data_IF_586045932116
#
_entry.id   IF_586045932116
#
_cell.length_a   1.000
_cell.length_b   1.000
_cell.length_c   1.000
_cell.angle_alpha   90.00
_cell.angle_beta   90.00
_cell.angle_gamma   90.00
#
_symmetry.space_group_name_H-M   'P 1'
#
loop_
_entity.id
_entity.type
_entity.pdbx_description
1 polymer ?
#
# COMPACT_ATOMS: atom_id res chain seq x y z
N UNK A 1 11.01 4.08 -14.67
CA UNK A 1 12.31 3.80 -14.74
C UNK A 1 12.74 2.86 -15.71
N UNK A 2 12.84 1.27 -15.33
CA UNK A 2 12.88 0.45 -16.35
C UNK A 2 12.00 0.60 -17.51
N UNK A 3 10.27 0.63 -17.98
CA UNK A 3 10.24 0.89 -19.34
C UNK A 3 11.32 1.84 -20.10
N UNK A 4 11.70 3.19 -19.48
CA UNK A 4 12.10 3.86 -20.07
C UNK A 4 13.46 3.78 -20.82
N UNK A 5 14.23 2.81 -20.31
CA UNK A 5 15.78 2.07 -19.82
C UNK A 5 15.54 1.26 -21.14
N UNK A 6 14.52 0.56 -21.09
CA UNK A 6 14.27 -0.34 -22.27
C UNK A 6 13.72 0.46 -23.76
N UNK A 7 12.64 1.53 -23.74
CA UNK A 7 12.34 2.06 -24.64
C UNK A 7 13.75 3.07 -25.59
N UNK A 8 15.10 3.47 -24.29
CA UNK A 8 15.94 4.00 -25.00
C UNK A 8 16.83 3.57 -25.41
N UNK A 9 16.97 2.19 -25.00
CA UNK A 9 18.44 1.17 -24.99
C UNK A 9 19.41 2.10 -24.21
N UNK A 10 19.03 1.81 -22.51
CA UNK A 10 20.17 2.57 -21.80
C UNK A 10 20.29 2.08 -20.34
N UNK A 11 21.42 1.66 -20.21
CA UNK A 11 21.79 0.67 -18.78
C UNK A 11 20.92 0.83 -17.46
N UNK A 12 19.96 0.04 -17.15
CA UNK A 12 18.86 0.43 -16.18
C UNK A 12 19.67 1.01 -14.70
N UNK A 13 20.87 0.04 -14.12
CA UNK A 13 21.67 0.55 -13.27
C UNK A 13 22.30 1.70 -12.87
N UNK A 14 22.97 2.00 -14.06
CA UNK A 14 23.23 3.17 -14.64
C UNK A 14 22.24 4.65 -14.70
N UNK A 15 21.09 4.15 -15.16
CA UNK A 15 19.87 5.27 -15.00
C UNK A 15 19.59 5.93 -13.51
N UNK A 16 19.01 3.98 -12.77
CA UNK A 16 18.82 4.30 -11.19
C UNK A 16 19.42 4.62 -10.36
N UNK A 17 20.97 3.87 -10.59
CA UNK A 17 21.67 5.46 -9.70
C UNK A 17 22.26 6.94 -9.86
N UNK A 18 22.01 7.13 -11.39
CA UNK A 18 22.06 8.35 -11.68
C UNK A 18 20.89 9.27 -10.80
N UNK A 19 19.79 8.64 -11.01
CA UNK A 19 18.55 9.38 -10.70
C UNK A 19 18.58 9.13 -9.13
N UNK A 20 18.60 7.95 -8.75
CA UNK A 20 19.00 7.95 -7.01
C UNK A 20 20.03 9.04 -6.51
N UNK A 21 20.95 9.45 -7.14
CA UNK A 21 21.90 10.57 -7.14
C UNK A 21 21.54 12.15 -6.70
N UNK A 22 20.68 12.59 -8.24
CA UNK A 22 19.70 13.43 -8.25
C UNK A 22 18.97 13.63 -7.13
N UNK A 23 18.31 12.69 -6.94
CA UNK A 23 17.12 12.65 -5.57
C UNK A 23 17.82 12.93 -4.45
N UNK A 24 19.01 12.37 -4.20
CA UNK A 24 19.43 12.28 -2.59
C UNK A 24 20.05 14.19 -2.85
N UNK A 25 20.85 14.08 -3.17
CA UNK A 25 21.06 15.80 -3.82
C UNK A 25 19.96 16.81 -3.43
N UNK A 26 18.88 16.37 -4.56
CA UNK A 26 17.70 17.38 -3.94
C UNK A 26 16.78 17.58 -2.73
N UNK A 27 16.71 16.52 -2.19
CA UNK A 27 16.45 16.07 -0.74
C UNK A 27 16.87 16.72 0.21
N UNK A 28 18.68 17.40 0.11
CA UNK A 28 20.10 17.60 0.86
C UNK A 28 19.37 18.77 0.72
N UNK A 29 19.05 19.75 -0.76
CA UNK A 29 18.77 21.00 -0.42
C UNK A 29 17.50 20.89 0.45
N UNK A 30 16.61 20.30 -0.30
CA UNK A 30 14.91 20.88 0.77
C UNK A 30 15.27 21.06 2.33
N UNK A 31 16.89 19.96 2.43
CA UNK A 31 16.80 19.78 4.28
C UNK A 31 17.30 21.39 4.82
N UNK A 32 18.60 21.50 3.95
CA UNK A 32 19.48 22.90 3.81
C UNK A 32 18.54 24.23 3.54
N UNK A 33 17.81 24.42 3.04
CA UNK A 33 16.33 25.50 2.54
C UNK A 33 15.22 25.68 3.19
N UNK A 34 15.31 24.83 4.62
CA UNK A 34 13.90 24.96 5.59
C UNK A 34 12.38 24.68 4.45
N UNK A 35 12.79 23.36 3.25
CA UNK A 35 11.91 23.13 2.93
C UNK A 35 10.50 22.60 3.74
N UNK A 36 10.74 22.23 4.77
CA UNK A 36 9.85 21.74 5.66
C UNK A 36 8.67 22.83 5.95
N UNK A 37 8.75 24.00 5.59
CA UNK A 37 7.57 25.16 5.93
C UNK A 37 7.02 24.91 5.35
N UNK A 38 7.30 24.28 4.25
CA UNK A 38 5.96 23.77 3.31
C UNK A 38 4.93 22.83 3.87
N UNK A 39 5.19 22.23 4.97
CA UNK A 39 4.71 21.37 5.64
C UNK A 39 3.37 22.07 6.56
N UNK A 40 3.55 23.34 6.62
CA UNK A 40 2.69 24.56 6.95
C UNK A 40 0.85 25.21 5.83
N UNK A 41 1.70 24.14 4.81
CA UNK A 41 0.38 23.92 3.87
C UNK A 41 -0.11 22.82 3.72
N UNK A 42 0.33 21.79 4.38
CA UNK A 42 0.39 20.44 4.46
C UNK A 42 -0.77 20.89 5.43
N UNK A 43 -2.28 20.15 5.54
CA UNK A 43 -3.05 19.93 6.48
C UNK A 43 -3.80 18.96 6.44
N UNK A 44 -4.56 18.92 7.65
CA UNK A 44 -5.46 17.49 7.41
C UNK A 44 -6.47 16.76 6.68
N UNK A 45 -6.97 17.61 5.91
CA UNK A 45 -7.57 16.95 4.79
C UNK A 45 -6.96 16.50 3.56
N UNK A 46 -5.03 17.09 3.01
CA UNK A 46 -4.33 16.55 2.32
C UNK A 46 -3.76 14.81 3.05
N UNK A 47 -3.66 15.25 4.01
CA UNK A 47 -3.74 13.88 4.28
C UNK A 47 -4.46 12.62 4.56
N UNK A 48 -5.57 13.02 4.59
CA UNK A 48 -6.41 12.41 4.68
C UNK A 48 -7.00 11.42 3.25
N UNK A 49 -6.96 13.12 2.06
CA UNK A 49 -6.77 12.36 0.58
C UNK A 49 -5.25 11.49 0.23
N UNK A 50 -4.46 11.74 1.00
CA UNK A 50 -3.30 10.78 0.86
C UNK A 50 -3.66 9.91 1.23
N UNK A 51 -3.75 8.86 2.16
CA UNK A 51 -4.60 7.97 3.24
C UNK A 51 -5.41 7.50 2.67
N UNK A 52 -6.70 7.70 2.02
CA UNK A 52 -7.20 7.09 1.28
C UNK A 52 -6.95 6.92 -0.25
N UNK A 53 -6.08 7.29 -0.67
CA UNK A 53 -5.61 7.27 -2.29
C UNK A 53 -4.40 6.24 -2.01
N UNK A 54 -3.93 6.07 -1.20
CA UNK A 54 -3.13 3.98 -1.14
C UNK A 54 -3.81 3.60 -0.76
N UNK A 55 -4.98 3.29 0.49
CA UNK A 55 -6.24 2.68 0.52
C UNK A 55 -6.68 2.05 -0.57
N UNK A 56 -7.07 3.28 -1.38
CA UNK A 56 -7.83 2.74 -3.10
C UNK A 56 -6.53 2.08 -4.15
N UNK A 57 -5.16 2.04 -4.18
CA UNK A 57 -4.11 1.98 -4.50
C UNK A 57 -3.92 -0.13 -4.40
N UNK A 58 -4.30 0.00 -2.71
CA UNK A 58 -4.24 -1.31 -2.74
C UNK A 58 -5.47 -2.29 -2.63
N UNK A 59 -6.56 -1.60 -2.50
CA UNK A 59 -7.69 -2.33 -2.99
C UNK A 59 -7.52 -3.03 -4.77
N UNK A 60 -6.85 -1.44 -5.71
CA UNK A 60 -6.56 -1.73 -7.07
C UNK A 60 -5.60 -3.07 -7.75
N UNK A 61 -4.41 -2.97 -6.85
CA UNK A 61 -3.35 -3.69 -6.79
C UNK A 61 -3.85 -5.64 -6.50
N UNK A 62 -4.45 -5.18 -5.00
CA UNK A 62 -4.94 -7.18 -5.16
C UNK A 62 -6.59 -7.19 -6.09
N UNK A 63 -6.93 -6.12 -6.74
CA UNK A 63 -8.02 -6.47 -7.58
C UNK A 63 -7.61 -7.09 -9.06
N UNK A 64 -6.40 -6.30 -9.35
CA UNK A 64 -5.32 -6.67 -10.57
C UNK A 64 -4.74 -7.71 -10.55
N UNK A 65 -4.46 -8.36 -9.12
CA UNK A 65 -3.89 -9.36 -9.16
C UNK A 65 -4.95 -10.93 -9.48
N UNK A 66 -6.07 -10.09 -8.50
CA UNK A 66 -6.97 -11.96 -8.89
C UNK A 66 -7.44 -11.65 -10.35
N UNK A 67 -7.70 -10.67 -11.06
CA UNK A 67 -8.37 -10.57 -12.47
C UNK A 67 -6.94 -11.29 -13.53
N UNK A 68 -5.75 -10.63 -12.85
CA UNK A 68 -4.19 -12.13 -13.74
C UNK A 68 -4.40 -13.20 -13.23
N UNK A 69 -4.82 -13.87 -12.00
CA UNK A 69 -4.69 -15.29 -11.53
C UNK A 69 -6.06 -15.96 -12.31
N UNK A 70 -7.25 -15.14 -12.44
CA UNK A 70 -8.58 -15.75 -13.26
C UNK A 70 -8.08 -16.03 -14.56
N UNK A 71 -7.28 -14.89 -15.03
CA UNK A 71 -6.97 -14.98 -16.84
C UNK A 71 -6.20 -15.90 -16.85
N UNK A 72 -4.84 -16.07 -16.03
CA UNK A 72 -3.75 -16.99 -16.28
C UNK A 72 -4.69 -18.88 -16.31
N UNK A 73 -5.47 -18.88 -14.92
CA UNK A 73 -5.92 -20.41 -14.84
C UNK A 73 -6.84 -20.35 -15.09
N UNK A 74 -8.13 -19.38 -14.97
CA UNK A 74 -9.33 -19.69 -15.29
C UNK A 74 -9.99 -19.53 -16.76
N UNK A 75 -9.15 -18.50 -17.90
CA UNK A 75 -9.62 -18.14 -19.11
C UNK A 75 -8.59 -18.43 -19.82
N UNK A 76 -7.44 -19.42 -19.25
CA UNK A 76 -6.97 -20.14 -20.32
C UNK A 76 -7.39 -21.12 -21.07
N UNK A 77 -6.27 -20.67 -22.54
CA UNK A 77 -6.81 -21.17 -23.79
C UNK A 77 -7.19 -22.92 -23.88
N UNK A 78 -6.37 -23.08 -22.88
CA UNK A 78 -6.36 -24.81 -22.74
C UNK A 78 -7.34 -25.72 -21.72
N UNK A 79 -8.35 -24.04 -21.67
CA UNK A 79 -9.56 -24.59 -20.56
C UNK A 79 -10.82 -24.06 -21.64
N UNK A 80 -10.49 -24.49 -22.99
CA UNK A 80 -11.54 -23.73 -24.04
C UNK A 80 -12.20 -24.94 -24.08
N UNK A 81 -13.52 -25.85 -24.75
CA UNK A 81 -13.84 -26.83 -24.96
C UNK A 81 -13.06 -27.15 -26.69
N UNK A 82 -12.48 -28.43 -26.09
CA UNK A 82 -11.75 -28.89 -27.44
C UNK A 82 -12.15 -28.36 -28.66
N UNK A 83 -11.10 -27.56 -29.75
CA UNK A 83 -12.14 -27.47 -31.41
C UNK A 83 -11.85 -28.79 -32.28
N UNK A 84 -12.61 -29.07 -33.05
CA UNK A 84 -12.30 -30.15 -33.85
C UNK A 84 -10.86 -30.45 -34.81
N UNK A 85 -9.98 -29.24 -34.16
CA UNK A 85 -8.84 -29.39 -34.91
C UNK A 85 -7.92 -29.88 -34.07
N UNK A 86 -8.03 -29.60 -32.87
CA UNK A 86 -7.57 -30.02 -31.92
C UNK A 86 -7.36 -31.94 -31.05
N UNK A 87 -8.85 -32.01 -31.61
CA UNK A 87 -9.30 -33.42 -31.35
C UNK A 87 -8.58 -34.27 -32.83
N UNK A 88 -8.20 -33.61 -34.06
CA UNK A 88 -7.33 -34.43 -34.98
C UNK A 88 -6.16 -34.57 -35.07
N UNK A 89 -5.23 -33.14 -34.25
CA UNK A 89 -4.21 -33.51 -34.10
C UNK A 89 -3.71 -34.26 -32.83
N UNK A 90 -4.43 -34.54 -31.46
CA UNK A 90 -4.68 -35.68 -30.72
C UNK A 90 -4.50 -36.99 -30.80
N UNK A 91 -5.69 -37.35 -32.21
CA UNK A 91 -5.95 -38.31 -32.51
C UNK A 91 -4.44 -38.95 -33.02
N UNK A 92 -4.07 -38.02 -34.31
CA UNK A 92 -2.58 -38.42 -34.74
C UNK A 92 -1.43 -38.59 -33.90
N UNK A 93 -1.14 -37.73 -32.99
CA UNK A 93 -0.28 -38.18 -31.84
C UNK A 93 -0.30 -39.33 -31.25
N UNK A 94 -1.90 -40.00 -30.49
CA UNK A 94 -2.01 -41.00 -30.31
C UNK A 94 -1.65 -42.05 -31.26
N UNK A 95 -2.21 -41.77 -32.37
CA UNK A 95 -1.47 -43.21 -33.25
C UNK A 95 -0.45 -43.12 -33.55
N UNK A 96 0.50 -41.93 -33.20
CA UNK A 96 1.89 -42.32 -33.80
C UNK A 96 2.63 -43.14 -32.53
N UNK A 97 2.01 -42.68 -31.14
CA UNK A 97 2.35 -43.50 -29.98
C UNK A 97 1.64 -44.61 -29.79
N UNK A 98 1.09 -45.54 -30.29
CA UNK A 98 0.11 -46.87 -30.24
C UNK A 98 0.77 -47.70 -31.02
N UNK A 99 1.65 -47.79 -31.36
CA UNK A 99 3.11 -48.50 -31.77
C UNK A 99 4.03 -48.80 -30.24
N UNK A 100 4.29 -47.83 -29.62
CA UNK A 100 4.65 -48.44 -27.99
C UNK A 100 3.69 -48.42 -27.31
N UNK A 101 3.59 -50.03 -26.10
CA UNK A 101 3.00 -49.82 -25.56
C UNK A 101 2.30 -49.69 -24.05
N UNK A 102 3.49 -48.61 -23.69
CA UNK A 102 3.63 -48.07 -22.47
C UNK A 102 3.40 -46.67 -22.15
N UNK A 103 2.79 -45.97 -23.13
CA UNK A 103 2.68 -44.75 -22.74
C UNK A 103 1.53 -44.07 -22.76
N UNK A 104 0.13 -44.46 -22.82
CA UNK A 104 -0.90 -44.38 -22.04
C UNK A 104 -0.88 -43.37 -21.04
N UNK A 105 -0.28 -43.60 -20.02
CA UNK A 105 -0.23 -42.75 -18.54
C UNK A 105 0.51 -41.46 -19.13
N UNK A 106 1.42 -42.07 -20.08
CA UNK A 106 2.40 -40.46 -20.26
C UNK A 106 1.41 -39.67 -21.15
N UNK A 107 0.35 -39.81 -21.94
CA UNK A 107 -0.08 -39.34 -22.66
C UNK A 107 -0.96 -38.33 -22.03
N UNK A 108 -1.85 -38.95 -20.86
CA UNK A 108 -2.61 -38.30 -19.88
C UNK A 108 -1.71 -36.97 -18.87
N UNK A 109 -0.51 -36.92 -18.94
CA UNK A 109 0.20 -36.08 -18.45
C UNK A 109 0.99 -34.97 -19.61
N UNK A 110 0.30 -35.38 -21.00
CA UNK A 110 0.71 -33.91 -22.14
C UNK A 110 -0.17 -32.87 -22.22
N UNK A 111 -1.88 -33.39 -21.91
CA UNK A 111 -2.80 -32.46 -21.60
C UNK A 111 -2.74 -31.50 -20.90
N UNK A 112 -2.46 -30.36 -21.21
CA UNK A 112 -2.51 -29.23 -20.55
C UNK A 112 -4.01 -29.31 -19.74
N UNK A 113 -3.56 -29.51 -18.34
CA UNK A 113 -5.01 -29.73 -17.33
C UNK A 113 -5.05 -28.58 -16.85
N UNK A 114 -6.45 -28.00 -17.23
CA UNK A 114 -7.13 -27.00 -16.77
C UNK A 114 -7.39 -27.05 -15.48
N UNK A 115 -6.43 -25.92 -14.44
CA UNK A 115 -6.44 -25.77 -13.30
C UNK A 115 -7.31 -25.00 -13.23
N UNK A 116 -8.88 -24.76 -12.97
CA UNK A 116 -9.67 -24.08 -12.64
C UNK A 116 -9.62 -23.69 -11.37
N UNK A 117 -9.53 -25.00 -10.31
CA UNK A 117 -9.33 -24.98 -8.82
C UNK A 117 -8.57 -23.42 -8.27
N UNK A 118 -7.49 -23.19 -9.04
CA UNK A 118 -6.50 -22.51 -8.64
C UNK A 118 -6.98 -21.00 -8.63
N UNK A 119 -7.82 -20.38 -9.23
CA UNK A 119 -8.14 -19.35 -9.11
C UNK A 119 -9.11 -19.15 -8.00
N UNK A 120 -10.10 -20.14 -7.78
CA UNK A 120 -10.96 -20.46 -7.58
C UNK A 120 -10.67 -20.45 -5.63
N UNK A 121 -9.65 -21.08 -5.16
CA UNK A 121 -8.81 -21.41 -4.36
C UNK A 121 -7.96 -19.75 -4.23
N UNK A 122 -7.18 -19.76 -4.66
CA UNK A 122 -6.95 -18.09 -4.42
C UNK A 122 -8.02 -16.85 -3.66
N UNK A 123 -9.25 -16.78 -4.74
CA UNK A 123 -9.95 -16.06 -4.11
C UNK A 123 -10.68 -16.33 -2.50
N UNK A 124 -10.74 -17.85 -2.48
CA UNK A 124 -11.31 -18.17 -0.85
C UNK A 124 -10.39 -17.50 0.62
N UNK A 125 -8.79 -17.90 -0.37
CA UNK A 125 -7.46 -17.76 0.77
C UNK A 125 -7.50 -16.09 0.99
N UNK A 126 -7.85 -15.47 -0.20
CA UNK A 126 -7.93 -14.11 0.01
C UNK A 126 -8.64 -13.34 0.38
N UNK A 127 -10.34 -13.87 0.14
CA UNK A 127 -11.43 -13.25 1.27
C UNK A 127 -11.12 -14.04 2.44
N UNK A 128 -11.08 -15.41 2.54
CA UNK A 128 -10.66 -16.00 3.63
C UNK A 128 -9.83 -15.37 5.14
N UNK A 129 -8.76 -14.90 4.47
CA UNK A 129 -8.13 -13.86 5.16
C UNK A 129 -8.41 -12.45 5.41
N UNK A 130 -9.02 -11.61 4.95
CA UNK A 130 -9.66 -10.30 5.24
C UNK A 130 -10.91 -10.77 6.42
N UNK A 131 -11.60 -11.41 5.94
CA UNK A 131 -12.60 -12.03 6.39
C UNK A 131 -12.35 -12.25 8.17
N UNK A 132 -11.27 -13.32 8.05
CA UNK A 132 -10.56 -13.79 9.61
C UNK A 132 -10.09 -12.66 10.37
N UNK A 133 -9.29 -11.57 9.23
CA UNK A 133 -8.72 -10.97 10.18
C UNK A 133 -9.39 -9.81 10.74
N UNK A 134 -10.69 -9.33 9.52
CA UNK A 134 -11.84 -8.59 10.48
C UNK A 134 -12.42 -8.84 11.59
N UNK A 135 -12.77 -10.15 11.29
CA UNK A 135 -13.35 -11.75 12.60
C UNK A 135 -12.58 -10.91 13.51
N UNK A 136 -11.70 -11.11 13.72
CA UNK A 136 -10.81 -10.99 15.55
C UNK A 136 -10.42 -9.54 15.35
N UNK A 137 -10.36 -8.66 14.49
CA UNK A 137 -10.22 -7.22 15.40
C UNK A 137 -11.35 -6.87 15.69
N UNK A 138 -12.22 -7.02 15.02
CA UNK A 138 -14.13 -7.05 15.49
C UNK A 138 -14.15 -7.30 16.84
N UNK A 139 -13.72 -8.38 17.29
CA UNK A 139 -13.67 -9.30 18.79
C UNK A 139 -13.09 -8.77 19.54
N UNK A 140 -12.63 -7.51 19.30
CA UNK A 140 -12.96 -6.31 21.06
C UNK A 140 -13.87 -5.84 21.45
N UNK A 141 -15.11 -5.53 20.30
CA UNK A 141 -16.49 -5.38 20.59
C UNK A 141 -16.72 -5.64 20.93
N UNK A 142 -16.74 -7.46 21.20
CA UNK A 142 -17.40 -8.25 21.50
C UNK A 142 -17.63 -8.88 23.11
N UNK A 143 -18.98 -9.03 23.40
CA UNK A 143 -19.17 -9.66 25.16
C UNK A 143 -17.86 -10.51 25.79
N UNK A 144 -17.13 -11.32 24.48
CA UNK A 144 -16.94 -12.68 24.82
C UNK A 144 -15.50 -12.25 25.05
N UNK A 145 -14.83 -13.47 26.34
CA UNK A 145 -13.67 -13.24 26.71
C UNK A 145 -13.45 -11.88 27.78
N UNK A 146 -12.14 -12.00 28.68
CA UNK A 146 -11.67 -11.10 29.45
C UNK A 146 -10.91 -10.21 28.75
N UNK A 147 -11.14 -8.46 29.11
CA UNK A 147 -10.15 -7.69 28.38
C UNK A 147 -9.25 -8.03 27.76
N UNK A 148 -8.15 -8.17 28.16
CA UNK A 148 -6.79 -8.16 28.05
C UNK A 148 -6.76 -9.39 26.99
N UNK A 149 -7.24 -10.60 27.05
CA UNK A 149 -7.42 -11.94 26.24
C UNK A 149 -7.87 -10.80 24.57
N UNK A 150 -8.70 -10.22 24.64
CA UNK A 150 -9.02 -9.90 23.76
C UNK A 150 -8.93 -8.59 22.58
N UNK A 151 -7.84 -7.72 23.72
CA UNK A 151 -7.26 -7.10 23.17
C UNK A 151 -6.21 -7.23 22.47
N UNK A 152 -5.17 -8.54 23.22
CA UNK A 152 -3.89 -9.28 22.67
C UNK A 152 -4.29 -10.07 21.66
N UNK A 153 -5.76 -10.48 21.58
CA UNK A 153 -6.12 -11.28 19.55
C UNK A 153 -6.77 -10.12 18.72
N UNK A 154 -7.08 -8.71 19.18
CA UNK A 154 -7.36 -7.97 17.91
C UNK A 154 -5.58 -7.28 17.77
N UNK A 155 -5.05 -7.44 18.56
CA UNK A 155 -3.59 -6.78 18.11
C UNK A 155 -2.75 -7.91 17.13
N UNK A 156 -3.13 -9.17 17.39
CA UNK A 156 -2.75 -10.04 16.94
C UNK A 156 -3.60 -10.84 15.74
N UNK A 157 -4.66 -10.05 15.18
CA UNK A 157 -5.26 -10.38 14.21
C UNK A 157 -4.66 -10.74 12.83
N UNK A 158 -3.94 -9.89 12.45
CA UNK A 158 -3.17 -10.10 11.28
C UNK A 158 -2.50 -11.29 11.09
N UNK A 159 -1.21 -11.15 11.76
CA UNK A 159 -0.59 -12.43 12.06
C UNK A 159 -0.63 -13.70 12.02
N UNK A 160 -1.87 -13.81 13.06
CA UNK A 160 -2.57 -15.13 13.04
C UNK A 160 -3.87 -15.37 11.67
N UNK A 161 -4.62 -15.01 11.10
CA UNK A 161 -5.24 -14.61 10.57
C UNK A 161 -4.12 -14.98 8.85
N UNK A 162 -2.97 -14.73 8.95
CA UNK A 162 -2.17 -14.98 7.75
C UNK A 162 -1.42 -16.78 8.41
N UNK A 163 -1.18 -16.83 9.23
CA UNK A 163 -0.51 -18.58 9.70
C UNK A 163 -1.53 -19.23 9.51
N UNK A 164 -2.92 -19.21 9.82
CA UNK A 164 -3.86 -20.00 9.95
C UNK A 164 -4.54 -20.32 8.47
N UNK A 165 -4.40 -19.03 7.57
CA UNK A 165 -5.00 -19.39 6.13
C UNK A 165 -3.84 -19.89 5.24
N UNK A 166 -2.54 -19.47 5.55
CA UNK A 166 -1.53 -20.24 5.04
C UNK A 166 -1.02 -21.58 5.27
N UNK A 167 -1.65 -22.23 6.98
CA UNK A 167 -1.75 -23.23 6.65
C UNK A 167 -3.11 -23.98 6.47
N UNK A 168 -4.25 -23.56 5.87
CA UNK A 168 -4.97 -23.91 5.39
C UNK A 168 -4.98 -24.23 4.20
N UNK A 169 -4.21 -23.27 3.24
CA UNK A 169 -3.65 -23.15 2.43
C UNK A 169 -3.09 -24.12 1.48
N UNK A 170 -1.38 -24.59 2.89
CA UNK A 170 -0.71 -25.47 2.57
C UNK A 170 -1.56 -27.26 3.01
N UNK A 171 -1.78 -27.26 4.05
CA UNK A 171 -2.29 -28.74 4.78
C UNK A 171 -3.36 -29.12 3.87
N UNK A 172 -4.80 -28.35 3.81
CA UNK A 172 -6.33 -28.81 3.40
C UNK A 172 -5.88 -28.79 2.27
N UNK A 173 -5.68 -27.99 1.38
CA UNK A 173 -5.42 -27.66 -0.33
C UNK A 173 -3.99 -28.13 -0.95
N UNK A 174 -3.57 -28.97 -0.42
CA UNK A 174 -2.11 -29.60 -0.35
C UNK A 174 -2.03 -30.10 -2.22
N UNK A 175 -3.35 -30.58 -2.53
CA UNK A 175 -3.46 -31.06 -4.15
C UNK A 175 -4.15 -29.68 -5.23
N UNK A 176 -3.96 -28.73 -4.24
CA UNK A 176 -4.00 -27.69 -5.58
C UNK A 176 -2.37 -26.74 -5.81
N UNK A 177 -1.62 -27.00 -6.67
CA UNK A 177 -1.18 -25.65 -6.56
C UNK A 177 -0.83 -24.51 -6.44
N UNK A 178 -1.01 -23.93 -5.28
CA UNK A 178 -1.10 -22.34 -5.11
C UNK A 178 -0.01 -21.70 -5.60
N UNK A 179 0.01 -20.53 -6.10
CA UNK A 179 1.36 -19.77 -6.78
C UNK A 179 2.26 -19.45 -5.25
N UNK A 180 3.09 -19.70 -5.24
CA UNK A 180 3.96 -20.16 -3.97
C UNK A 180 5.19 -18.61 -4.30
N UNK A 181 5.60 -18.03 -2.43
CA UNK A 181 6.94 -16.72 -3.16
C UNK A 181 8.08 -17.94 -3.68
N UNK A 182 8.16 -17.16 -5.08
CA UNK A 182 9.25 -17.59 -5.88
C UNK A 182 11.08 -16.37 -5.28
N UNK A 183 11.83 -16.75 -4.92
CA UNK A 183 13.10 -16.17 -4.94
C UNK A 183 14.16 -16.23 -5.36
N UNK A 184 14.75 -15.84 -6.53
CA UNK A 184 15.50 -15.88 -7.08
C UNK A 184 17.30 -15.33 -6.27
N UNK A 185 18.05 -16.64 -6.80
CA UNK A 185 19.35 -16.37 -6.08
C UNK A 185 20.29 -15.48 -6.94
N UNK A 186 20.25 -14.44 -7.23
CA UNK A 186 20.63 -13.48 -8.10
C UNK A 186 21.24 -12.65 -6.90
N UNK A 187 22.34 -12.82 -5.74
CA UNK A 187 23.40 -12.10 -5.13
C UNK A 187 24.15 -11.16 -6.05
N UNK A 188 23.76 -10.46 -6.59
CA UNK A 188 24.93 -9.71 -7.25
C UNK A 188 24.47 -8.33 -6.83
N UNK A 189 25.20 -7.66 -6.39
CA UNK A 189 25.41 -6.37 -5.87
C UNK A 189 25.85 -5.70 -6.64
N UNK A 190 25.07 -4.91 -7.75
CA UNK A 190 25.32 -4.48 -8.59
C UNK A 190 25.82 -3.04 -8.53
N UNK A 191 27.35 -2.40 -8.32
CA UNK A 191 27.66 -1.03 -8.59
C UNK A 191 26.89 -0.33 -9.72
N UNK A 192 26.16 0.60 -9.32
CA UNK A 192 25.64 1.31 -10.55
C UNK A 192 26.99 2.41 -11.47
N UNK A 193 27.33 1.83 -12.43
CA UNK A 193 28.21 2.22 -13.37
C UNK A 193 27.38 3.20 -13.77
N UNK A 194 27.36 4.80 -13.13
CA UNK A 194 26.90 6.24 -13.89
C UNK A 194 28.04 6.24 -14.82
N UNK A 195 29.15 6.41 -14.73
CA UNK A 195 30.40 6.67 -15.69
C UNK A 195 29.82 6.52 -17.20
N UNK A 196 28.73 5.59 -17.66
CA UNK A 196 28.63 4.99 -18.94
C UNK A 196 27.59 5.40 -19.41
N UNK A 197 26.69 6.52 -18.48
CA UNK A 197 25.84 7.33 -18.92
C UNK A 197 25.96 8.53 -20.05
N UNK A 198 25.29 8.87 -21.18
CA UNK A 198 25.49 9.94 -22.16
C UNK A 198 24.58 11.03 -20.93
N UNK A 199 25.35 12.33 -21.53
CA UNK A 199 24.90 13.45 -21.02
C UNK A 199 23.37 13.82 -20.87
N UNK A 200 22.58 13.69 -22.43
CA UNK A 200 21.38 13.62 -22.10
C UNK A 200 20.44 12.38 -21.45
N UNK A 201 20.91 11.58 -21.33
CA UNK A 201 20.52 10.71 -20.56
C UNK A 201 20.53 11.25 -18.89
N UNK A 202 21.52 11.57 -18.51
CA UNK A 202 21.69 12.56 -17.51
C UNK A 202 20.70 13.37 -17.19
N UNK A 203 20.39 14.34 -18.23
CA UNK A 203 19.41 15.41 -17.83
C UNK A 203 18.31 15.15 -17.72
N UNK A 204 17.85 13.25 -18.00
CA UNK A 204 16.56 12.99 -18.07
C UNK A 204 16.55 12.88 -16.80
N UNK A 205 17.81 11.56 -16.42
CA UNK A 205 17.62 11.41 -14.68
C UNK A 205 17.78 12.25 -13.87
N UNK A 206 18.62 13.57 -14.14
CA UNK A 206 18.03 15.13 -13.22
C UNK A 206 16.53 15.17 -13.23
N UNK A 207 15.83 15.57 -14.15
CA UNK A 207 14.35 15.76 -14.09
C UNK A 207 13.38 14.73 -13.48
N UNK A 208 13.66 13.43 -13.42
CA UNK A 208 13.32 12.62 -12.82
C UNK A 208 13.55 11.98 -10.96
N UNK A 209 14.84 12.71 -10.89
CA UNK A 209 15.35 12.70 -9.61
C UNK A 209 14.76 13.64 -8.75
N UNK A 210 14.05 14.60 -9.68
CA UNK A 210 13.71 15.97 -8.89
C UNK A 210 12.29 15.68 -8.71
N UNK A 211 11.28 14.73 -9.30
CA UNK A 211 10.07 14.26 -9.39
C UNK A 211 10.22 13.27 -8.44
N UNK A 212 10.87 12.46 -8.29
CA UNK A 212 11.26 11.72 -7.25
C UNK A 212 11.30 11.69 -5.92
N UNK A 213 12.00 13.06 -5.90
CA UNK A 213 12.71 13.99 -4.39
C UNK A 213 11.08 14.93 -4.15
N UNK A 214 10.32 14.96 -5.08
CA UNK A 214 9.57 15.78 -4.37
C UNK A 214 8.48 14.32 -3.72
N UNK A 215 8.06 13.37 -4.53
CA UNK A 215 7.41 12.33 -3.97
C UNK A 215 8.17 11.85 -2.28
N UNK A 216 9.06 11.60 -2.36
CA UNK A 216 9.93 11.21 -0.49
C UNK A 216 9.85 12.21 0.20
N UNK A 217 10.17 13.60 -0.45
CA UNK A 217 9.22 14.66 0.57
C UNK A 217 7.96 14.75 0.89
N UNK A 218 7.46 14.39 -0.32
CA UNK A 218 5.70 14.02 0.49
C UNK A 218 5.27 13.68 1.17
N UNK A 219 5.70 12.15 0.45
CA UNK A 219 5.25 10.90 1.62
C UNK A 219 6.06 10.85 3.11
N UNK A 220 7.35 11.18 3.60
CA UNK A 220 8.03 11.53 4.34
C UNK A 220 7.19 12.19 5.36
N UNK A 221 7.23 13.56 4.91
CA UNK A 221 6.37 14.68 5.48
C UNK A 221 5.01 14.32 5.81
N UNK A 222 4.39 13.68 4.95
CA UNK A 222 2.80 13.45 5.12
C UNK A 222 2.63 12.31 6.67
N UNK A 223 3.45 11.22 6.39
CA UNK A 223 3.73 10.33 7.22
C UNK A 223 4.59 10.65 8.59
N UNK A 224 5.35 11.88 8.86
CA UNK A 224 5.54 12.38 9.77
C UNK A 224 4.49 13.12 10.87
N UNK A 225 4.17 13.99 9.58
CA UNK A 225 2.47 14.77 10.26
C UNK A 225 1.53 13.98 11.00
N UNK A 226 1.01 12.61 10.32
CA UNK A 226 -0.18 11.39 10.67
C UNK A 226 0.28 11.15 12.22
N UNK A 227 1.95 10.61 12.30
CA UNK A 227 2.48 9.80 13.25
C UNK A 227 2.81 11.34 14.38
N UNK A 228 2.88 11.90 14.07
CA UNK A 228 3.17 13.00 14.96
C UNK A 228 1.59 14.24 15.33
N UNK A 229 0.76 13.79 14.84
CA UNK A 229 -0.74 14.46 15.45
C UNK A 229 -1.05 14.45 16.18
N UNK A 230 -1.46 15.51 17.31
CA UNK A 230 -1.28 16.09 18.80
C UNK A 230 -2.58 14.76 19.45
N UNK A 231 -3.44 14.02 18.33
CA UNK A 231 -4.35 13.39 19.31
C UNK A 231 -3.75 12.12 19.94
N UNK A 232 -2.26 11.90 19.07
CA UNK A 232 -1.55 10.74 19.54
C UNK A 232 -0.74 11.08 20.82
N UNK A 233 -0.58 12.53 21.07
CA UNK A 233 -0.20 13.07 22.46
C UNK A 233 1.30 12.76 22.73
N UNK A 234 2.14 12.67 21.61
CA UNK A 234 3.57 11.92 21.94
C UNK A 234 4.00 13.53 22.50
N UNK A 235 5.38 13.00 23.47
CA UNK A 235 6.10 13.54 24.11
C UNK A 235 7.37 14.37 23.82
N UNK A 236 7.95 13.99 22.75
CA UNK A 236 8.88 14.42 21.92
C UNK A 236 8.39 15.24 20.46
N UNK A 237 9.44 15.95 20.47
CA UNK A 237 9.12 16.89 19.62
C UNK A 237 9.33 16.11 17.88
N UNK A 238 8.65 16.83 17.02
CA UNK A 238 8.96 16.80 15.68
C UNK A 238 10.16 17.14 15.27
N UNK A 239 11.02 16.32 14.13
CA UNK A 239 12.07 16.39 13.89
C UNK A 239 12.33 16.49 12.32
N UNK A 240 11.23 16.79 11.62
CA UNK A 240 10.88 17.07 9.90
C UNK A 240 12.32 17.07 9.15
N UNK A 241 13.41 17.91 9.49
CA UNK A 241 14.46 18.39 8.41
C UNK A 241 15.60 17.31 9.25
N UNK A 242 15.81 17.03 10.12
CA UNK A 242 16.82 15.36 10.59
C UNK A 242 16.35 14.24 9.71
N UNK A 243 14.71 13.89 9.54
CA UNK A 243 14.20 12.69 8.88
C UNK A 243 14.65 12.91 7.52
N UNK A 244 14.21 13.85 6.78
CA UNK A 244 14.22 14.38 5.41
C UNK A 244 16.34 13.94 4.95
N UNK A 245 16.94 14.69 5.82
CA UNK A 245 18.24 14.60 5.72
C UNK A 245 18.96 12.91 5.77
N UNK A 246 18.56 12.23 6.94
CA UNK A 246 18.66 10.85 6.97
C UNK A 246 18.51 10.17 5.84
N UNK A 247 17.02 9.91 5.04
CA UNK A 247 15.77 9.58 4.32
C UNK A 247 17.07 9.48 3.22
N UNK A 248 17.55 10.79 2.48
CA UNK A 248 18.67 11.53 1.84
C UNK A 248 19.48 10.90 1.85
N UNK A 249 20.34 11.03 3.02
CA UNK A 249 21.60 10.07 2.81
C UNK A 249 21.82 8.80 2.62
N UNK A 250 20.67 7.60 3.20
CA UNK A 250 20.47 6.22 2.82
C UNK A 250 20.18 6.16 1.62
N UNK A 251 19.26 6.82 0.57
CA UNK A 251 18.61 6.34 -0.15
C UNK A 251 20.10 7.09 -1.18
N UNK A 252 21.15 7.90 -1.05
CA UNK A 252 22.17 7.83 -1.70
C UNK A 252 22.84 6.85 -2.24
N UNK A 253 23.16 6.11 -0.41
CA UNK A 253 24.10 4.98 -0.58
C UNK A 253 23.69 3.60 -0.91
N UNK A 254 21.99 3.63 -0.89
CA UNK A 254 21.47 2.30 -1.68
C UNK A 254 21.45 2.88 -3.18
N UNK A 255 21.26 3.95 -4.00
CA UNK A 255 21.38 4.05 -4.80
C UNK A 255 22.58 3.41 -6.02
N UNK A 256 23.61 3.88 -4.73
CA UNK A 256 24.93 3.62 -5.47
C UNK A 256 25.31 2.01 -5.82
N UNK A 257 24.73 0.90 -4.88
CA UNK A 257 24.78 -0.31 -4.65
C UNK A 257 23.58 -1.28 -5.52
N UNK A 258 22.78 -0.30 -6.08
CA UNK A 258 21.73 -0.20 -6.99
C UNK A 258 20.56 -1.35 -6.08
N UNK A 259 20.59 -0.91 -4.75
CA UNK A 259 19.30 -1.41 -3.73
C UNK A 259 18.15 -0.46 -3.92
N UNK A 260 17.16 -1.06 -3.57
CA UNK A 260 15.65 -0.36 -3.57
C UNK A 260 15.91 0.96 -2.79
N UNK A 261 15.19 2.12 -3.25
CA UNK A 261 15.00 3.64 -1.99
C UNK A 261 14.30 2.90 -1.41
N UNK A 262 14.46 3.75 -0.04
CA UNK A 262 13.67 3.70 1.10
C UNK A 262 12.81 4.86 1.56
N UNK A 263 11.16 4.98 1.81
CA UNK A 263 10.90 6.39 2.29
C UNK A 263 10.01 5.69 3.33
N UNK A 264 9.05 6.66 4.13
CA UNK A 264 8.22 6.42 4.78
C UNK A 264 7.17 5.84 4.73
N UNK A 265 6.32 4.81 5.12
CA UNK A 265 5.46 4.04 4.90
C UNK A 265 4.49 4.35 5.41
N UNK A 266 3.18 4.63 4.96
CA UNK A 266 2.37 5.09 4.91
C UNK A 266 1.00 3.86 4.75
N UNK A 267 1.01 2.80 5.42
CA UNK A 267 0.12 2.74 6.63
C UNK A 267 0.75 2.30 8.12
N UNK A 268 2.10 1.77 7.60
CA UNK A 268 2.91 0.86 8.59
C UNK A 268 2.61 2.18 10.18
N UNK A 269 3.86 3.12 9.63
CA UNK A 269 4.02 4.20 10.52
C UNK A 269 3.24 4.59 11.55
N UNK A 270 1.45 4.65 11.32
CA UNK A 270 0.58 4.87 11.93
C UNK A 270 0.54 3.74 12.89
N UNK A 271 0.12 2.51 12.14
CA UNK A 271 -0.43 1.36 12.70
C UNK A 271 0.47 0.78 14.00
N UNK A 272 2.18 0.86 13.49
CA UNK A 272 3.05 1.21 14.79
C UNK A 272 3.24 2.24 15.80
N UNK A 273 2.42 2.66 15.38
CA UNK A 273 2.20 4.23 16.87
C UNK A 273 1.06 3.71 17.48
N UNK A 274 0.07 3.12 16.97
CA UNK A 274 -1.24 2.88 17.55
C UNK A 274 -0.86 1.31 17.99
N UNK A 275 -0.06 0.58 17.91
CA UNK A 275 -0.15 -0.60 18.57
C UNK A 275 0.72 -0.25 20.14
N UNK A 276 1.52 0.94 20.00
CA UNK A 276 2.18 1.24 20.75
C UNK A 276 1.14 2.42 22.09
N UNK A 277 0.07 2.43 21.53
CA UNK A 277 -0.70 3.38 22.23
C UNK A 277 -1.23 2.92 23.43
N UNK A 278 -1.56 3.40 24.81
CA UNK A 278 -2.62 2.78 25.66
C UNK A 278 -4.13 3.50 25.20
N UNK A 279 -5.24 3.04 25.04
CA UNK A 279 -6.43 3.58 24.19
C UNK A 279 -7.93 3.19 25.24
N UNK A 280 -8.19 4.39 25.82
CA UNK A 280 -9.61 4.26 26.60
C UNK A 280 -10.55 4.36 25.96
N UNK A 281 -11.29 3.98 26.16
CA UNK A 281 -12.95 3.89 25.67
C UNK A 281 -13.55 5.29 26.79
N UNK A 282 -14.17 6.26 26.25
CA UNK A 282 -14.63 7.87 27.16
C UNK A 282 -16.01 7.38 25.94
N UNK A 283 -16.76 7.38 26.97
CA UNK A 283 -18.58 7.44 26.75
C UNK A 283 -19.01 8.74 26.57
N UNK A 284 -18.63 9.52 25.63
CA UNK A 284 -19.34 10.92 25.27
C UNK A 284 -21.08 11.35 25.02
N UNK A 285 -21.78 11.76 25.61
CA UNK A 285 -23.20 12.08 25.52
C UNK A 285 -24.09 10.28 24.24
N UNK A 286 -23.68 9.04 25.16
CA UNK A 286 -23.99 8.21 24.99
C UNK A 286 -23.21 7.36 23.13
N UNK A 287 -22.32 8.03 22.79
CA UNK A 287 -21.23 7.45 21.64
C UNK A 287 -20.03 6.97 22.86
N UNK A 288 -19.73 6.11 22.63
CA UNK A 288 -18.35 5.09 22.82
C UNK A 288 -17.01 5.73 21.73
N UNK A 289 -16.36 6.74 22.19
CA UNK A 289 -15.01 7.48 21.85
C UNK A 289 -13.87 6.64 22.17
N UNK A 290 -12.87 5.89 21.27
CA UNK A 290 -11.72 5.49 21.82
C UNK A 290 -10.60 6.80 21.51
N UNK A 291 -9.96 6.90 22.71
CA UNK A 291 -9.09 8.33 22.74
C UNK A 291 -7.88 7.43 22.95
N UNK A 292 -6.85 8.32 22.90
CA UNK A 292 -5.34 7.85 22.97
C UNK A 292 -4.46 8.44 23.95
N UNK A 293 -4.32 7.75 24.72
CA UNK A 293 -4.22 8.30 26.79
C UNK A 293 -3.13 8.74 26.78
N UNK A 294 -1.75 7.33 25.98
CA UNK A 294 -0.74 7.65 26.01
C UNK A 294 0.15 6.25 25.24
N UNK A 295 1.19 7.00 24.39
CA UNK A 295 1.96 6.47 23.40
C UNK A 295 3.23 5.86 24.14
N UNK A 296 3.85 4.72 23.93
CA UNK A 296 5.60 4.48 24.36
C UNK A 296 6.13 4.46 23.47
N UNK A 297 6.97 5.86 23.24
CA UNK A 297 8.34 6.04 22.61
C UNK A 297 9.20 4.60 22.98
N UNK A 298 9.85 4.14 21.84
CA UNK A 298 11.02 3.24 22.30
C UNK A 298 11.53 3.06 20.92
N UNK A 299 12.66 3.14 21.09
CA UNK A 299 14.15 3.01 19.68
C UNK A 299 14.00 1.34 19.89
N UNK A 300 13.55 0.38 21.00
CA UNK A 300 13.79 -0.81 20.70
C UNK A 300 13.02 -1.68 19.77
N UNK A 301 11.63 -1.24 19.50
CA UNK A 301 10.61 -1.84 18.45
C UNK A 301 11.04 -2.01 16.61
N UNK A 302 11.76 -0.89 16.35
CA UNK A 302 12.05 -0.75 15.53
C UNK A 302 13.23 -1.22 14.85
N UNK A 303 14.23 -0.85 15.93
CA UNK A 303 15.75 -1.95 16.01
C UNK A 303 15.39 -3.27 15.52
N UNK A 304 14.14 -3.87 16.88
CA UNK A 304 14.14 -5.13 16.39
C UNK A 304 13.22 -5.49 15.15
N UNK A 305 12.62 -5.00 14.69
CA UNK A 305 11.78 -5.26 13.76
C UNK A 305 12.54 -5.25 12.70
N UNK A 306 13.45 -4.24 12.24
CA UNK A 306 14.27 -4.19 10.72
C UNK A 306 15.72 -4.90 11.64
N UNK A 307 15.99 -5.99 12.77
CA UNK A 307 17.08 -6.82 12.90
C UNK A 307 16.14 -8.24 12.32
N UNK A 308 14.58 -8.47 12.69
CA UNK A 308 13.97 -9.62 12.54
C UNK A 308 13.89 -9.55 10.47
N UNK A 309 13.61 -8.10 10.30
CA UNK A 309 13.31 -8.44 8.62
C UNK A 309 14.70 -9.13 7.79
N UNK A 310 16.43 -8.57 8.85
CA UNK A 310 16.91 -8.93 8.24
C UNK A 310 17.31 -10.51 8.70
N UNK A 311 16.99 -11.31 9.57
CA UNK A 311 16.79 -12.54 9.98
C UNK A 311 16.05 -13.17 8.93
N UNK A 312 14.61 -12.36 8.24
CA UNK A 312 13.78 -13.44 7.56
C UNK A 312 14.61 -14.08 6.22
N UNK A 313 15.59 -13.43 6.05
CA UNK A 313 15.80 -13.80 4.50
C UNK A 313 16.94 -15.16 5.06
N UNK A 314 17.15 -15.70 6.30
CA UNK A 314 17.72 -17.01 6.27
C UNK A 314 16.31 -17.82 6.18
N UNK A 315 14.89 -17.31 6.94
CA UNK A 315 14.29 -17.73 7.45
C UNK A 315 13.28 -17.91 5.58
N UNK A 316 13.83 -17.69 4.33
CA UNK A 316 12.81 -17.64 3.23
C UNK A 316 12.76 -19.53 2.68
N UNK A 317 14.05 -20.12 2.72
CA UNK A 317 14.00 -21.73 2.29
C UNK A 317 13.22 -22.43 2.49
N UNK A 318 12.53 -22.22 3.43
CA UNK A 318 11.94 -23.29 4.07
C UNK A 318 10.09 -23.16 4.66
N UNK A 319 9.81 -22.03 5.77
CA UNK A 319 8.90 -21.77 6.22
C UNK A 319 8.07 -20.23 5.38
N UNK A 320 9.09 -19.52 4.67
CA UNK A 320 8.00 -18.37 4.09
C UNK A 320 8.07 -18.77 3.04
N UNK A 321 8.23 -19.29 2.36
CA UNK A 321 7.52 -19.87 0.69
C UNK A 321 6.88 -20.36 0.61
N UNK A 322 6.01 -21.36 1.64
CA UNK A 322 4.85 -21.87 2.20
C UNK A 322 3.53 -20.79 2.45
N UNK A 323 3.64 -19.74 2.18
CA UNK A 323 3.03 -18.63 2.23
C UNK A 323 2.43 -18.28 0.83
N UNK A 324 1.12 -19.00 0.68
CA UNK A 324 0.79 -18.40 -1.10
C UNK A 324 0.18 -16.81 -1.13
N UNK A 325 0.78 -16.55 -2.05
CA UNK A 325 0.49 -15.20 -2.53
C UNK A 325 -0.82 -14.88 -2.59
N UNK A 326 -1.74 -15.47 -2.58
CA UNK A 326 -3.56 -14.67 -2.13
C UNK A 326 -3.37 -14.81 -1.12
N UNK A 327 -2.75 -15.63 0.11
CA UNK A 327 -2.90 -14.39 1.25
C UNK A 327 -2.13 -13.44 1.67
N UNK A 328 -1.43 -13.02 0.88
CA UNK A 328 -0.79 -11.59 1.06
C UNK A 328 -1.20 -10.71 0.37
N UNK A 329 -2.36 -10.98 -0.57
CA UNK A 329 -3.20 -9.74 -1.26
C UNK A 329 -4.12 -9.96 -0.58
N UNK A 330 -4.79 -10.58 0.31
CA UNK A 330 -5.85 -10.83 1.33
C UNK A 330 -5.19 -9.51 2.80
N UNK A 331 -4.01 -9.80 2.99
CA UNK A 331 -3.44 -8.62 3.85
C UNK A 331 -3.62 -7.85 3.41
N UNK A 332 -2.42 -7.15 2.01
CA UNK A 332 -3.19 -5.88 1.46
C UNK A 332 -4.43 -5.35 1.72
N UNK A 333 -5.12 -5.88 1.10
CA UNK A 333 -6.69 -6.27 1.45
C UNK A 333 -7.28 -5.57 2.91
N UNK A 334 -7.06 -6.28 3.87
CA UNK A 334 -6.86 -5.51 5.52
C UNK A 334 -6.68 -4.54 5.68
N UNK A 335 -5.26 -4.81 5.21
CA UNK A 335 -4.59 -3.12 5.51
C UNK A 335 -5.09 -1.53 4.98
N UNK A 336 -5.63 -2.20 3.75
CA UNK A 336 -6.52 -0.92 3.24
C UNK A 336 -8.10 -0.75 3.34
N UNK A 337 -8.87 -1.95 4.39
CA UNK A 337 -9.97 -1.49 4.76
C UNK A 337 -9.83 -0.96 6.12
N UNK A 338 -9.04 -1.59 7.21
CA UNK A 338 -8.48 -0.88 8.37
C UNK A 338 -8.05 0.50 8.24
N UNK A 339 -7.44 0.85 6.89
CA UNK A 339 -6.99 2.37 6.84
C UNK A 339 -8.16 3.29 6.65
N UNK A 340 -9.32 2.85 6.14
CA UNK A 340 -10.68 3.56 6.36
C UNK A 340 -11.34 3.71 7.10
N UNK A 341 -11.08 3.18 8.24
CA UNK A 341 -11.22 2.75 9.68
C UNK A 341 -10.72 4.14 10.54
N UNK A 342 -11.12 5.32 10.70
CA UNK A 342 -10.23 6.42 11.20
C UNK A 342 -10.23 7.63 10.35
N UNK A 343 -10.33 7.62 9.03
CA UNK A 343 -10.22 8.63 8.02
C UNK A 343 -11.82 9.77 8.42
N UNK A 344 -11.15 10.76 8.22
CA UNK A 344 -12.59 11.41 8.61
C UNK A 344 -12.81 11.89 7.22
N UNK A 345 -12.44 11.66 6.37
CA UNK A 345 -12.72 12.13 4.89
C UNK A 345 -13.46 10.67 4.34
N UNK A 346 -13.10 9.42 4.47
CA UNK A 346 -14.13 8.56 4.31
C UNK A 346 -15.47 8.56 5.63
N UNK A 347 -15.44 8.73 6.69
CA UNK A 347 -16.49 8.94 7.53
C UNK A 347 -17.43 10.13 6.31
N UNK A 348 -17.05 11.26 6.50
CA UNK A 348 -17.58 12.34 5.74
C UNK A 348 -18.65 11.90 3.88
N UNK A 349 -17.76 10.89 3.35
CA UNK A 349 -18.61 10.58 2.10
C UNK A 349 -19.08 9.65 2.72
N UNK A 350 -19.12 8.46 3.54
CA UNK A 350 -20.34 8.13 4.22
C UNK A 350 -21.83 8.84 4.48
N UNK A 351 -21.38 9.94 5.20
CA UNK A 351 -22.45 11.21 5.25
C UNK A 351 -23.23 11.59 4.15
N UNK A 352 -22.52 11.33 2.85
CA UNK A 352 -23.15 11.73 1.73
C UNK A 352 -24.73 10.19 1.21
N UNK A 353 -24.32 9.52 1.74
CA UNK A 353 -25.56 8.77 1.74
C UNK A 353 -25.98 8.15 2.84
N UNK A 354 -25.92 9.22 4.02
CA UNK A 354 -26.45 8.71 5.31
C UNK A 354 -27.32 9.25 5.50
N UNK A 355 -28.83 9.23 6.03
CA UNK A 355 -29.90 10.13 6.44
C UNK A 355 -29.71 11.02 7.35
N UNK A 356 -30.38 12.24 6.95
CA UNK A 356 -29.84 13.11 8.09
C UNK A 356 -30.34 12.98 9.67
N UNK A 357 -31.56 12.23 9.55
CA UNK A 357 -31.76 11.54 11.10
C UNK A 357 -30.75 11.00 11.68
N UNK A 358 -29.89 10.43 10.98
CA UNK A 358 -28.92 9.11 11.36
C UNK A 358 -27.16 9.69 12.06
N UNK A 359 -27.33 11.02 11.98
CA UNK A 359 -25.94 11.79 11.88
C UNK A 359 -25.44 11.80 13.29
N UNK A 360 -24.31 11.14 13.02
CA UNK A 360 -23.74 10.99 14.60
C UNK A 360 -23.45 12.79 15.10
N UNK A 361 -23.93 12.90 16.80
CA UNK A 361 -23.31 14.42 17.09
C UNK A 361 -21.37 14.62 17.24
N UNK A 362 -21.21 14.52 15.98
CA UNK A 362 -19.64 14.85 16.07
C UNK A 362 -19.52 16.74 15.90
N UNK A 363 -18.50 17.06 16.43
CA UNK A 363 -17.97 18.20 16.31
C UNK A 363 -18.28 19.17 15.71
N UNK A 364 -17.57 18.67 14.36
CA UNK A 364 -17.59 19.59 12.53
C UNK A 364 -19.22 19.87 12.57
N UNK A 365 -20.02 18.56 12.49
CA UNK A 365 -21.41 18.68 12.27
C UNK A 365 -21.96 19.69 12.78
N UNK A 366 -22.14 19.90 14.20
CA UNK A 366 -22.86 20.77 15.27
C UNK A 366 -22.04 22.71 14.79
N UNK A 367 -20.93 22.95 14.25
CA UNK A 367 -20.66 23.84 14.23
C UNK A 367 -20.90 24.33 12.49
N UNK A 368 -20.73 23.72 11.56
CA UNK A 368 -21.00 24.30 10.10
C UNK A 368 -22.03 23.46 9.48
N UNK A 369 -22.90 24.22 8.37
CA UNK A 369 -23.89 24.50 7.92
C UNK A 369 -23.84 22.92 7.19
N UNK A 370 -24.67 22.00 7.06
CA UNK A 370 -24.61 20.50 6.19
C UNK A 370 -24.23 21.04 4.43
N UNK A 371 -24.74 21.44 3.75
CA UNK A 371 -24.46 22.18 2.59
C UNK A 371 -23.13 22.72 2.22
N UNK A 372 -22.60 23.01 3.13
CA UNK A 372 -21.19 23.45 3.21
C UNK A 372 -20.07 22.50 3.50
N UNK A 373 -20.52 21.32 4.00
CA UNK A 373 -19.77 20.36 4.53
C UNK A 373 -19.84 19.31 3.16
N UNK A 374 -21.00 19.53 2.54
CA UNK A 374 -21.01 18.29 1.34
C UNK A 374 -20.24 18.91 0.62
N UNK A 375 -20.54 20.51 -0.02
CA UNK A 375 -19.43 21.40 -1.02
C UNK A 375 -17.90 20.63 -1.09
N UNK A 376 -17.69 20.89 0.60
CA UNK A 376 -16.30 20.59 0.94
C UNK A 376 -15.58 19.04 0.51
N UNK A 377 -16.48 18.05 0.98
CA UNK A 377 -16.01 16.73 0.53
C UNK A 377 -16.48 16.47 -0.74
N UNK A 378 -16.85 17.09 -1.34
CA UNK A 378 -17.18 16.63 -3.00
C UNK A 378 -16.35 17.56 -3.52
N UNK A 379 -15.31 18.62 -3.28
CA UNK A 379 -14.14 19.72 -3.61
C UNK A 379 -12.76 18.19 -3.25
N UNK A 380 -13.03 17.56 -2.16
CA UNK A 380 -12.12 16.58 -1.54
C UNK A 380 -12.28 15.66 -2.60
N UNK A 381 -13.17 14.79 -3.01
CA UNK A 381 -13.63 13.40 -4.14
C UNK A 381 -13.31 14.09 -5.17
N UNK A 382 -13.33 15.45 -5.59
CA UNK A 382 -13.02 15.89 -6.50
C UNK A 382 -10.82 15.66 -7.12
N UNK A 383 -10.47 16.24 -6.11
CA UNK A 383 -9.38 15.69 -5.57
C UNK A 383 -8.74 14.87 -5.52
N UNK A 384 -9.29 13.28 -5.15
CA UNK A 384 -9.21 12.12 -5.00
C UNK A 384 -9.21 11.71 -6.36
N UNK A 385 -9.69 12.32 -7.00
CA UNK A 385 -10.07 11.43 -8.87
C UNK A 385 -9.12 11.85 -9.44
N UNK A 386 -8.94 12.94 -9.52
CA UNK A 386 -7.69 13.89 -10.31
C UNK A 386 -6.37 12.69 -9.97
N UNK A 387 -6.48 12.86 -8.84
CA UNK A 387 -5.02 12.14 -7.96
C UNK A 387 -5.18 10.25 -8.99
N UNK A 388 -6.31 9.81 -8.69
CA UNK A 388 -6.56 8.41 -8.89
C UNK A 388 -6.17 8.39 -10.83
N UNK A 389 -6.76 9.48 -11.51
CA UNK A 389 -6.30 9.20 -12.85
C UNK A 389 -4.79 9.30 -13.55
N UNK A 390 -4.45 10.09 -12.42
CA UNK A 390 -2.74 10.34 -13.16
C UNK A 390 -1.98 9.17 -12.11
N UNK A 391 -2.51 8.83 -11.29
CA UNK A 391 -1.82 7.19 -10.59
C UNK A 391 -2.01 6.32 -11.05
N UNK A 392 -3.09 5.55 -11.48
CA UNK A 392 -3.36 4.65 -12.14
C UNK A 392 -3.21 4.95 -13.94
N UNK A 393 -3.02 5.54 -14.25
CA UNK A 393 -2.62 5.81 -15.84
C UNK A 393 -1.73 4.81 -16.63
N UNK A 394 -2.11 4.32 -17.35
CA UNK A 394 -1.33 2.89 -17.71
C UNK A 394 0.05 3.27 -19.00
N UNK A 395 0.01 4.60 -19.22
CA UNK A 395 1.36 5.14 -19.67
C UNK A 395 2.58 5.54 -18.40
N UNK A 396 3.27 5.10 -18.93
CA UNK A 396 4.80 5.14 -18.02
C UNK A 396 5.17 6.66 -17.76
N UNK A 397 5.48 7.50 -18.91
CA UNK A 397 5.27 8.69 -18.63
C UNK A 397 4.12 9.81 -17.85
N UNK A 398 2.96 9.58 -17.65
CA UNK A 398 1.93 10.25 -17.23
C UNK A 398 2.50 9.80 -15.52
N UNK A 399 2.32 8.45 -15.17
CA UNK A 399 2.76 8.21 -13.96
C UNK A 399 4.30 8.98 -13.06
N UNK A 400 5.02 9.37 -14.12
CA UNK A 400 6.46 10.48 -13.59
C UNK A 400 5.83 11.99 -13.46
N UNK A 401 4.38 11.86 -13.63
CA UNK A 401 4.10 13.49 -13.35
C UNK A 401 3.35 13.47 -11.83
N UNK A 402 2.89 12.46 -11.93
CA UNK A 402 2.23 12.15 -10.23
C UNK A 402 2.70 12.66 -8.94
N UNK A 403 3.90 12.56 -8.63
CA UNK A 403 4.74 13.09 -7.42
C UNK A 403 4.36 14.90 -7.52
N UNK A 404 4.41 15.44 -8.79
CA UNK A 404 4.38 17.42 -9.22
C UNK A 404 2.96 17.38 -8.98
N UNK A 405 1.76 16.45 -9.29
CA UNK A 405 0.70 16.67 -9.09
C UNK A 405 -0.16 17.17 -7.82
N UNK A 406 0.86 15.61 -6.65
CA UNK A 406 0.67 15.72 -5.28
C UNK A 406 0.51 16.87 -4.65
N UNK A 407 1.76 17.83 -5.37
CA UNK A 407 2.46 19.46 -4.81
C UNK A 407 1.85 19.93 -5.35
N UNK A 408 1.00 20.20 -6.56
CA UNK A 408 0.08 21.04 -7.11
C UNK A 408 -0.98 21.29 -5.83
N UNK A 409 -1.18 19.97 -5.67
CA UNK A 409 -2.93 19.36 -5.39
C UNK A 409 -3.08 20.72 -4.23
N UNK A 410 -1.57 20.60 -3.30
CA UNK A 410 -1.40 21.66 -1.78
C UNK A 410 -1.71 23.53 -1.99
N UNK A 411 -1.44 23.95 -3.03
CA UNK A 411 -1.74 25.20 -2.99
C UNK A 411 -3.02 25.72 -4.24
N UNK A 412 -3.50 24.68 -4.86
CA UNK A 412 -4.71 24.43 -5.45
C UNK A 412 -6.21 24.31 -4.12
N UNK A 413 -5.59 23.64 -3.42
CA UNK A 413 -6.65 23.05 -1.87
C UNK A 413 -6.63 24.73 -1.90
N UNK A 414 -5.71 25.39 -1.01
CA UNK A 414 -5.27 26.79 -0.34
C UNK A 414 -6.30 27.69 -0.98
N UNK A 415 -6.22 28.17 -2.48
CA UNK A 415 -6.70 28.91 -3.36
C UNK A 415 -8.17 28.83 -3.68
N UNK A 416 -8.35 27.59 -3.73
CA UNK A 416 -9.94 26.69 -4.16
C UNK A 416 -10.71 26.58 -3.36
N UNK A 417 -9.92 26.32 -1.89
CA UNK A 417 -11.34 25.80 -1.02
C UNK A 417 -11.80 27.39 -0.13
N UNK A 418 -10.93 28.05 -0.41
CA UNK A 418 -10.92 29.14 0.17
C UNK A 418 -11.77 30.29 -0.37
N UNK A 419 -12.61 29.67 -1.46
CA UNK A 419 -12.66 30.52 -2.72
C UNK A 419 -14.54 29.99 -2.43
N UNK A 420 -14.76 29.21 -1.67
CA UNK A 420 -16.22 28.66 -1.66
C UNK A 420 -16.60 28.54 -0.53
N UNK A 421 -15.55 28.45 0.74
CA UNK A 421 -16.24 28.18 2.01
C UNK A 421 -15.37 29.41 2.97
N UNK A 422 -15.99 29.81 4.16
CA UNK A 422 -15.82 31.11 4.75
C UNK A 422 -14.68 30.46 5.87
N UNK A 423 -13.40 30.87 6.01
CA UNK A 423 -12.32 30.77 6.81
C UNK A 423 -12.73 30.22 8.12
N UNK A 424 -13.62 30.34 8.64
CA UNK A 424 -14.25 29.95 10.33
C UNK A 424 -14.96 28.55 10.02
N UNK A 425 -15.77 28.01 8.89
CA UNK A 425 -16.21 26.70 8.41
C UNK A 425 -14.84 25.77 8.25
N UNK A 426 -14.12 26.59 7.84
CA UNK A 426 -12.63 25.39 7.01
C UNK A 426 -11.56 25.08 8.45
N UNK A 427 -11.29 26.11 9.39
CA UNK A 427 -11.28 26.12 10.58
C UNK A 427 -11.75 24.98 11.47
N UNK A 428 -13.23 24.87 11.53
CA UNK A 428 -13.66 23.91 11.98
C UNK A 428 -13.46 22.26 11.55
N UNK A 429 -13.10 22.16 10.37
CA UNK A 429 -13.40 21.27 9.25
C UNK A 429 -11.95 20.73 9.21
N UNK A 430 -10.99 21.23 9.04
CA UNK A 430 -9.62 21.06 8.76
C UNK A 430 -8.61 21.58 10.19
N UNK A 431 -9.16 22.18 11.11
CA UNK A 431 -8.47 22.66 12.18
C UNK A 431 -7.90 21.66 13.54
N UNK A 432 -6.89 21.60 13.97
CA UNK A 432 -6.63 20.38 14.66
C UNK A 432 -7.38 21.30 16.03
N UNK A 433 -8.56 19.79 16.24
CA UNK A 433 -8.96 19.87 17.40
C UNK A 433 -8.04 19.87 18.17
N UNK A 434 -7.82 20.94 19.52
CA UNK A 434 -8.26 20.47 21.03
C UNK A 434 -8.61 19.82 21.54
#
# INVERSE_FOLDING_TARGET
IYNICEDFDIDFYAMYACVGLWNTFFLLLFAVFDASKLMKWCTRSTEEIFALFISIAFCVDAGRDVYKNFQRYYYASECAPPTVESLTRLLRTVNAAANNTTTAEALLEVLPQCRRENSLLFLLLMLGTVWLAVSLYNFNKTPYLQASKREMLADYALPVAVIALSFVGAFVFREVETEQFHFGHSDQFVRGRVEILQWPAALGAMGLGLALSLLFFMDQNISAAMVNNPCNKLKKGAAYHLDLLVVGLLNGVLSLFGLPWMHGVLPHSPLHVRSMADVEERVDQGHVYEIIVRVRETRLTGAISHLLIGLSVFMLPYPLAHIPTAVLDGLFLYMAITSLNGNQMFERITLLFMEQAAYPPNHYIRRCPQRKIHVFTVCQVVQLLVMCFFGFAPWPYVKMVFPVIILLLLPLRHKVVTLFIDQKYLEALDGEHQ
#
